data_IF_537356845053
#
_entry.id   IF_537356845053
#
_cell.length_a   1.000
_cell.length_b   1.000
_cell.length_c   1.000
_cell.angle_alpha   90.00
_cell.angle_beta   90.00
_cell.angle_gamma   90.00
#
_symmetry.space_group_name_H-M   'P 1'
#
loop_
_entity.id
_entity.type
_entity.pdbx_description
1 polymer ?
#
# COMPACT_ATOMS: atom_id res chain seq x y z
N UNK A 1 12.14 -3.82 10.27
CA UNK A 1 12.89 -2.23 9.93
C UNK A 1 12.80 -1.14 10.12
N UNK A 2 13.96 0.12 9.92
CA UNK A 2 13.89 0.91 10.03
C UNK A 2 14.65 1.95 9.21
N UNK A 3 13.95 3.53 9.25
CA UNK A 3 14.54 4.46 7.85
C UNK A 3 15.07 5.06 8.80
N UNK A 4 16.01 5.93 8.43
CA UNK A 4 16.40 7.44 8.60
C UNK A 4 15.24 8.58 7.56
N UNK A 5 14.27 9.33 8.78
CA UNK A 5 13.37 10.07 7.86
C UNK A 5 13.83 10.96 6.86
N UNK A 6 15.34 11.62 6.78
CA UNK A 6 16.19 12.05 5.82
C UNK A 6 15.91 11.37 4.30
N UNK A 7 16.59 9.60 4.69
CA UNK A 7 16.64 9.02 3.35
C UNK A 7 15.17 8.97 2.89
N UNK A 8 14.03 8.64 3.66
CA UNK A 8 13.02 8.05 3.51
C UNK A 8 12.11 9.08 2.56
N UNK A 9 12.77 10.66 2.95
CA UNK A 9 12.05 11.84 2.25
C UNK A 9 12.85 12.15 1.11
N UNK A 10 14.28 11.57 1.05
CA UNK A 10 14.98 11.87 -0.07
C UNK A 10 14.80 11.13 -1.24
N UNK A 11 14.49 9.40 -0.76
CA UNK A 11 14.22 8.24 -1.75
C UNK A 11 12.65 8.49 -2.41
N UNK A 12 11.94 8.98 -1.38
CA UNK A 12 10.58 9.12 -2.44
C UNK A 12 10.43 10.36 -3.67
N UNK A 13 11.54 11.93 -3.02
CA UNK A 13 12.06 12.60 -3.99
C UNK A 13 12.51 12.12 -5.10
N UNK A 14 13.28 11.19 -5.59
CA UNK A 14 14.39 10.96 -6.02
C UNK A 14 13.75 9.81 -6.83
N UNK A 15 12.27 9.28 -6.63
CA UNK A 15 11.56 7.94 -6.96
C UNK A 15 12.10 6.87 -6.88
N UNK A 16 13.70 6.51 -5.89
CA UNK A 16 13.99 5.87 -5.49
C UNK A 16 13.18 4.37 -5.21
N UNK A 17 12.49 4.00 -5.66
CA UNK A 17 11.37 3.04 -4.64
C UNK A 17 10.41 1.79 -5.75
N UNK A 18 10.01 1.01 -5.54
CA UNK A 18 9.70 -0.44 -6.20
C UNK A 18 8.40 -0.15 -6.43
N UNK A 19 8.12 0.20 -7.45
CA UNK A 19 6.11 0.10 -7.46
C UNK A 19 5.63 -0.70 -8.98
N UNK A 20 4.70 -1.23 -8.39
CA UNK A 20 3.94 -2.18 -9.47
C UNK A 20 2.59 -1.95 -9.28
N UNK A 21 1.79 -1.76 -10.20
CA UNK A 21 0.88 -1.94 -10.72
C UNK A 21 0.07 -2.58 -11.14
N UNK A 22 -1.28 -3.37 -11.29
CA UNK A 22 -1.98 -4.05 -11.92
C UNK A 22 -3.58 -3.68 -12.01
N UNK A 23 -4.53 -4.14 -12.85
CA UNK A 23 -5.57 -3.62 -13.33
C UNK A 23 -6.29 -5.15 -13.17
N UNK A 24 -7.51 -4.63 -12.27
CA UNK A 24 -8.28 -5.66 -12.36
C UNK A 24 -10.04 -5.02 -12.22
N UNK A 25 -10.82 -5.94 -13.02
CA UNK A 25 -12.35 -5.63 -12.91
C UNK A 25 -13.04 -5.98 -11.37
N UNK A 26 -13.94 -5.45 -10.96
CA UNK A 26 -14.82 -6.17 -9.89
C UNK A 26 -14.85 -7.42 -9.93
N UNK A 27 -15.48 -7.82 -11.22
CA UNK A 27 -15.65 -9.22 -10.84
C UNK A 27 -14.59 -10.23 -10.75
N UNK A 28 -13.22 -9.97 -11.16
CA UNK A 28 -11.80 -10.51 -10.62
C UNK A 28 -11.68 -10.07 -9.64
N UNK A 29 -11.60 -8.93 -8.75
CA UNK A 29 -11.49 -8.68 -7.39
C UNK A 29 -12.78 -10.04 -6.27
N UNK A 30 -14.38 -9.81 -6.92
CA UNK A 30 -14.98 -10.95 -5.75
C UNK A 30 -14.68 -12.46 -6.36
N UNK A 31 -13.72 -12.96 -7.34
CA UNK A 31 -13.88 -14.15 -7.96
C UNK A 31 -12.71 -14.62 -6.75
N UNK A 32 -13.13 -16.15 -6.59
CA UNK A 32 -12.00 -17.47 -5.98
C UNK A 32 -10.81 -17.16 -6.29
N UNK A 33 -10.61 -16.73 -7.33
CA UNK A 33 -9.19 -16.60 -8.40
C UNK A 33 -8.42 -15.50 -7.86
N UNK A 34 -9.23 -14.59 -6.94
CA UNK A 34 -8.02 -13.29 -6.56
C UNK A 34 -6.79 -13.69 -6.36
N UNK A 35 -6.58 -14.62 -5.04
CA UNK A 35 -5.35 -14.89 -4.62
C UNK A 35 -3.96 -15.34 -5.80
N UNK A 36 -4.38 -16.28 -7.13
CA UNK A 36 -3.55 -16.07 -7.38
C UNK A 36 -3.61 -15.40 -8.69
N UNK A 37 -4.47 -14.18 -8.87
CA UNK A 37 -3.80 -13.27 -9.46
C UNK A 37 -2.91 -11.84 -8.89
N UNK A 38 -3.01 -12.17 -7.53
CA UNK A 38 -2.15 -11.04 -6.68
C UNK A 38 -0.77 -11.80 -6.26
N UNK A 39 -0.25 -13.02 -6.79
CA UNK A 39 0.49 -14.24 -6.18
C UNK A 39 1.94 -13.53 -6.71
N UNK A 40 2.37 -12.98 -8.35
CA UNK A 40 3.44 -12.70 -8.84
C UNK A 40 3.92 -11.29 -7.90
N UNK A 41 2.98 -10.57 -8.04
CA UNK A 41 3.02 -9.10 -7.18
C UNK A 41 3.53 -9.42 -5.54
N UNK A 42 3.05 -9.96 -5.22
CA UNK A 42 3.07 -10.27 -3.89
C UNK A 42 4.41 -10.67 -3.49
N UNK A 43 4.88 -11.82 -4.34
CA UNK A 43 6.25 -12.60 -4.04
C UNK A 43 7.46 -10.73 -4.23
N UNK A 44 7.25 -10.78 -5.37
CA UNK A 44 8.24 -9.59 -5.66
C UNK A 44 8.14 -8.30 -4.74
N UNK A 45 6.87 -7.70 -4.09
CA UNK A 45 6.50 -7.19 -3.14
C UNK A 45 7.59 -7.25 -1.89
N UNK A 46 7.10 -8.52 -1.61
CA UNK A 46 7.80 -9.32 -0.85
C UNK A 46 9.72 -9.46 -0.67
N UNK A 47 9.69 -9.78 -1.69
CA UNK A 47 11.30 -9.37 -2.34
C UNK A 47 11.93 -8.14 -2.14
N UNK A 48 11.33 -7.06 -2.76
CA UNK A 48 11.83 -5.58 -2.35
C UNK A 48 11.43 -4.97 -0.87
N UNK A 49 10.90 -5.72 -0.65
CA UNK A 49 10.60 -5.32 1.06
C UNK A 49 12.07 -5.95 1.66
N UNK A 50 12.34 -7.32 1.52
CA UNK A 50 13.54 -8.32 2.21
C UNK A 50 14.80 -7.32 1.59
N UNK A 51 14.59 -6.91 0.52
CA UNK A 51 16.28 -5.91 0.14
C UNK A 51 16.18 -4.48 0.84
N UNK A 52 15.60 -3.97 1.36
CA UNK A 52 15.39 -2.77 2.24
C UNK A 52 14.72 -1.85 0.97
N UNK A 53 14.31 -1.79 0.23
CA UNK A 53 13.19 -0.81 -0.68
C UNK A 53 12.06 -0.54 0.12
N UNK A 54 12.09 0.74 -0.47
CA UNK A 54 10.40 1.25 -0.53
C UNK A 54 9.65 0.83 -1.24
N UNK A 55 8.23 0.45 -1.27
CA UNK A 55 7.95 -0.27 -2.21
C UNK A 55 6.22 -0.33 -2.27
N UNK A 56 5.84 -0.35 -3.01
CA UNK A 56 4.39 0.03 -3.50
C UNK A 56 3.43 -1.21 -4.65
N UNK A 57 2.53 -1.64 -3.92
CA UNK A 57 1.62 -2.68 -4.84
C UNK A 57 0.17 -1.92 -4.97
N UNK A 58 0.36 -1.53 -6.36
CA UNK A 58 -1.46 -0.84 -6.50
C UNK A 58 -2.42 -1.46 -7.21
N UNK A 59 -3.64 -1.75 -7.31
CA UNK A 59 -4.64 -2.14 -7.85
C UNK A 59 -5.57 -0.97 -7.94
N UNK A 60 -5.26 -0.51 -9.75
CA UNK A 60 -6.75 -0.09 -10.70
C UNK A 60 -7.94 -0.85 -10.93
N UNK A 61 -8.45 -0.40 -10.47
CA UNK A 61 -10.54 -1.12 -10.90
C UNK A 61 -11.07 -0.80 -12.02
N UNK A 62 -10.77 -0.84 -12.57
CA UNK A 62 -11.18 -0.63 -13.99
C UNK A 62 -12.61 -0.46 -14.81
N UNK A 63 -13.54 -1.18 -13.93
CA UNK A 63 -14.91 -1.02 -14.13
C UNK A 63 -15.81 -0.90 -13.37
N UNK A 64 -15.24 -0.06 -12.09
CA UNK A 64 -15.89 0.93 -10.90
C UNK A 64 -16.25 2.44 -11.55
N UNK A 65 -17.65 2.27 -11.06
CA UNK A 65 -18.80 3.36 -11.36
C UNK A 65 -17.94 4.55 -11.05
N UNK A 66 -16.73 5.01 -10.59
CA UNK A 66 -16.26 5.88 -10.34
C UNK A 66 -14.37 5.48 -10.38
N UNK A 67 -13.65 6.33 -10.11
CA UNK A 67 -11.93 6.19 -10.17
C UNK A 67 -11.97 5.55 -8.68
N UNK A 68 -11.28 3.97 -8.76
CA UNK A 68 -11.42 3.33 -7.46
C UNK A 68 -9.52 2.94 -7.95
N UNK A 69 -8.46 3.12 -6.83
CA UNK A 69 -7.38 2.25 -6.76
C UNK A 69 -7.74 1.61 -4.87
N UNK A 70 -6.65 0.41 -5.17
CA UNK A 70 -6.32 0.40 -3.61
C UNK A 70 -4.64 -0.25 -3.75
N UNK A 71 -4.22 0.45 -2.68
CA UNK A 71 -2.46 0.09 -2.56
C UNK A 71 -2.27 -0.29 -1.11
N UNK A 72 -1.30 -1.13 -1.09
CA UNK A 72 -0.17 -1.29 0.10
C UNK A 72 1.04 -0.54 -0.29
N UNK A 73 1.33 0.24 0.31
CA UNK A 73 2.63 1.37 0.25
C UNK A 73 3.65 1.36 1.67
N UNK A 74 4.72 1.60 1.42
CA UNK A 74 5.33 1.59 2.86
C UNK A 74 6.06 2.63 3.23
N UNK A 75 5.70 3.26 4.59
CA UNK A 75 5.69 4.56 5.20
C UNK A 75 5.60 4.96 6.10
N UNK A 76 6.49 5.72 6.61
CA UNK A 76 7.12 5.63 7.91
C UNK A 76 5.34 6.61 8.71
N UNK A 77 4.63 6.60 8.57
CA UNK A 77 3.43 7.62 9.08
C UNK A 77 2.11 7.14 7.86
N UNK A 78 1.01 7.78 8.42
CA UNK A 78 -0.16 7.30 8.47
C UNK A 78 -0.37 8.52 7.16
N UNK A 79 0.39 9.15 6.15
CA UNK A 79 0.09 9.46 4.46
C UNK A 79 0.47 9.47 3.37
N UNK A 80 0.16 9.38 2.40
CA UNK A 80 0.66 8.84 0.61
C UNK A 80 1.92 9.54 0.62
N UNK A 81 2.56 8.87 0.07
CA UNK A 81 4.10 9.23 -0.46
C UNK A 81 3.82 10.59 -1.26
N UNK A 82 2.76 10.66 -2.35
CA UNK A 82 2.26 12.06 -2.58
C UNK A 82 2.60 13.46 -1.63
N UNK A 83 2.34 13.41 0.10
CA UNK A 83 2.44 14.05 0.86
C UNK A 83 3.69 14.32 1.60
N UNK A 84 4.97 13.23 1.30
CA UNK A 84 5.91 13.41 2.02
C UNK A 84 6.47 14.47 2.38
N UNK A 85 6.30 15.57 1.57
CA UNK A 85 6.89 16.94 2.21
C UNK A 85 6.32 17.52 3.56
N UNK A 86 5.09 16.69 3.77
CA UNK A 86 4.42 17.17 5.06
C UNK A 86 4.67 16.15 5.94
N UNK A 87 5.98 15.16 6.09
CA UNK A 87 6.20 14.15 7.08
C UNK A 87 7.52 15.00 8.16
N UNK A 88 8.25 16.32 7.73
CA UNK A 88 8.83 17.14 8.85
C UNK A 88 8.09 18.01 9.53
N UNK A 89 6.95 17.51 9.52
CA UNK A 89 5.93 18.10 10.54
C UNK A 89 5.75 17.23 11.69
N UNK A 90 6.44 15.97 11.61
CA UNK A 90 5.85 15.11 12.36
C UNK A 90 7.56 14.58 13.42
N UNK A 91 8.45 14.73 12.28
CA UNK A 91 9.92 13.79 13.15
C UNK A 91 11.02 15.08 12.36
N UNK A 92 11.92 14.63 13.26
CA UNK A 92 13.23 15.35 12.85
C UNK A 92 14.22 14.90 11.66
N UNK A 93 14.86 15.39 10.78
CA UNK A 93 15.45 14.40 9.50
C UNK A 93 16.47 13.65 10.39
N UNK A 94 16.82 13.35 11.06
CA UNK A 94 18.21 12.29 11.70
C UNK A 94 17.44 11.45 12.36
N UNK A 95 15.82 11.76 13.19
CA UNK A 95 14.97 10.23 13.44
C UNK A 95 15.47 9.08 12.67
N UNK A 96 15.54 8.35 13.32
CA UNK A 96 15.18 6.44 12.96
C UNK A 96 14.22 5.41 12.92
N UNK A 97 12.90 5.64 12.42
CA UNK A 97 11.55 5.38 12.81
C UNK A 97 11.72 4.03 12.04
N UNK A 98 10.45 2.87 12.54
CA UNK A 98 9.57 1.58 12.11
C UNK A 98 9.28 2.18 10.84
N UNK A 99 9.59 1.47 9.86
CA UNK A 99 9.38 0.99 8.70
C UNK A 99 7.42 0.25 8.42
N UNK A 100 6.53 0.97 8.07
CA UNK A 100 5.09 0.18 8.15
C UNK A 100 4.79 0.23 6.44
N UNK A 101 3.64 -0.74 6.61
CA UNK A 101 2.52 -0.93 5.35
C UNK A 101 1.67 -0.15 5.83
N UNK A 102 1.18 0.62 4.73
CA UNK A 102 -0.49 1.24 5.08
C UNK A 102 -0.98 0.96 3.68
N UNK A 103 -2.40 0.46 4.23
CA UNK A 103 -3.50 0.26 3.21
C UNK A 103 -4.15 1.08 2.42
N UNK A 104 -4.03 1.77 1.39
CA UNK A 104 -4.81 2.91 0.91
C UNK A 104 -5.52 2.84 -0.08
N UNK A 105 -7.10 3.37 -0.09
CA UNK A 105 -8.11 3.52 -1.15
C UNK A 105 -8.06 4.93 -1.35
N UNK A 106 -8.45 5.16 -2.59
CA UNK A 106 -8.55 6.40 -3.38
C UNK A 106 -9.73 5.81 -4.08
N UNK A 107 -10.36 6.87 -4.14
CA UNK A 107 -12.05 6.55 -4.63
C UNK A 107 -12.78 8.16 -4.52
N UNK A 108 -13.47 8.53 -5.20
CA UNK A 108 -14.66 9.57 -4.69
C UNK A 108 -15.89 9.15 -4.02
N UNK A 109 -15.80 7.93 -3.55
CA UNK A 109 -16.91 7.27 -2.79
C UNK A 109 -16.17 7.57 -1.97
N UNK A 110 -15.20 7.80 -0.97
CA UNK A 110 -14.68 6.85 0.24
C UNK A 110 -15.23 8.21 1.09
N UNK A 111 -14.74 9.27 1.42
CA UNK A 111 -14.99 10.18 1.89
C UNK A 111 -14.68 11.93 0.73
N UNK A 112 -14.76 13.18 1.66
CA UNK A 112 -14.62 14.35 0.60
C UNK A 112 -13.45 14.26 0.55
N UNK A 113 -12.04 13.90 0.91
CA UNK A 113 -10.78 13.97 0.70
C UNK A 113 -10.61 12.57 -0.28
N UNK A 114 -11.67 12.15 -1.04
CA UNK A 114 -11.15 10.90 -1.90
C UNK A 114 -10.56 9.68 -1.28
N UNK A 115 -9.99 9.46 -0.03
CA UNK A 115 -8.74 9.20 0.42
C UNK A 115 -9.45 8.49 1.85
N UNK A 116 -8.86 7.27 1.98
CA UNK A 116 -8.82 6.10 3.16
C UNK A 116 -7.37 5.52 3.15
N UNK A 117 -6.61 5.85 4.29
CA UNK A 117 -5.73 5.21 4.74
C UNK A 117 -5.29 4.17 6.17
N UNK A 118 -5.45 2.97 5.99
CA UNK A 118 -5.15 2.15 6.89
C UNK A 118 -4.06 1.50 7.37
N UNK A 119 -3.73 1.88 8.42
CA UNK A 119 -2.23 1.28 9.16
C UNK A 119 -2.12 -0.22 9.02
N UNK A 120 -2.32 -0.86 7.91
CA UNK A 120 -1.68 -2.52 7.58
C UNK A 120 -1.15 -3.42 8.74
N UNK A 121 0.78 -3.45 9.02
CA UNK A 121 1.62 -3.81 9.72
C UNK A 121 2.47 -3.58 9.35
N UNK A 122 3.49 -3.58 10.72
CA UNK A 122 4.90 -3.18 10.41
C UNK A 122 5.73 -4.25 9.13
N UNK A 123 6.50 -3.84 8.48
CA UNK A 123 7.17 -4.06 7.51
C UNK A 123 7.83 -5.80 8.07
N UNK A 124 8.49 -5.43 9.45
CA UNK A 124 8.51 -6.83 9.93
C UNK A 124 7.53 -7.89 10.56
N UNK A 125 6.24 -7.13 10.63
CA UNK A 125 5.41 -8.44 11.24
C UNK A 125 4.88 -9.07 9.46
N UNK A 126 5.18 -7.74 8.60
CA UNK A 126 4.58 -8.51 7.29
C UNK A 126 5.24 -9.67 6.61
N UNK A 127 6.83 -9.54 6.67
CA UNK A 127 8.07 -10.27 6.28
C UNK A 127 8.23 -11.35 7.07
N UNK A 128 7.53 -11.88 8.48
CA UNK A 128 7.62 -12.72 9.29
C UNK A 128 6.33 -13.61 9.41
N UNK A 129 5.32 -13.05 8.99
CA UNK A 129 4.13 -14.04 8.30
C UNK A 129 3.41 -13.19 6.88
N UNK A 130 4.04 -13.77 5.97
CA UNK A 130 3.89 -13.03 4.82
C UNK A 130 2.34 -13.75 3.74
N UNK A 131 2.34 -15.52 4.41
CA UNK A 131 1.45 -16.26 3.60
C UNK A 131 0.07 -15.72 4.58
N UNK A 132 0.11 -15.07 5.67
CA UNK A 132 -0.94 -14.94 6.49
C UNK A 132 -1.43 -13.51 5.95
N UNK A 133 -0.20 -12.62 6.40
CA UNK A 133 -0.54 -11.39 5.79
C UNK A 133 -1.02 -11.18 4.05
N UNK A 134 -0.75 -11.95 3.29
CA UNK A 134 -1.37 -11.76 2.13
C UNK A 134 -2.75 -12.07 1.95
N UNK A 135 -3.38 -13.10 2.31
CA UNK A 135 -4.16 -13.48 2.86
C UNK A 135 -5.08 -12.67 3.18
N UNK A 136 -4.83 -11.86 4.45
CA UNK A 136 -5.32 -10.68 5.10
C UNK A 136 -5.71 -9.83 4.10
N UNK A 137 -4.87 -9.25 3.37
CA UNK A 137 -4.72 -8.16 2.06
C UNK A 137 -5.66 -8.50 0.98
N UNK A 138 -5.65 -9.92 0.33
CA UNK A 138 -6.48 -10.23 -0.79
C UNK A 138 -7.63 -10.70 -0.17
N UNK A 139 -8.26 -10.58 1.28
CA UNK A 139 -9.69 -10.67 2.13
C UNK A 139 -9.86 -8.76 1.92
N UNK A 140 -9.14 -7.80 2.00
CA UNK A 140 -9.44 -6.66 2.46
C UNK A 140 -10.29 -5.97 1.26
N UNK A 141 -9.30 -6.53 -0.61
CA UNK A 141 -9.67 -6.14 -1.67
C UNK A 141 -11.52 -6.59 -1.50
N UNK A 142 -11.78 -7.61 -2.00
CA UNK A 142 -13.33 -7.87 -1.96
C UNK A 142 -14.81 -6.71 -0.84
N UNK A 143 -14.03 -6.82 0.36
CA UNK A 143 -14.47 -6.60 1.79
C UNK A 143 -14.66 -4.83 1.19
N UNK A 144 -13.46 -3.80 0.84
CA UNK A 144 -13.18 -2.52 1.11
C UNK A 144 -14.41 -2.27 -0.69
N UNK A 145 -14.21 -3.08 -1.71
CA UNK A 145 -15.06 -2.62 -2.84
C UNK A 145 -16.29 -2.61 -2.92
N UNK A 146 -17.22 -3.76 -1.73
CA UNK A 146 -18.67 -3.83 -1.42
C UNK A 146 -19.00 -2.49 -0.19
N UNK A 147 -18.37 -2.30 0.39
CA UNK A 147 -18.46 -1.28 1.30
C UNK A 147 -18.41 0.27 0.57
N UNK A 148 -17.56 0.40 -0.66
CA UNK A 148 -17.79 1.44 -1.60
C UNK A 148 -18.95 1.21 -2.60
N UNK A 149 -20.07 0.45 -2.76
CA UNK A 149 -20.73 -0.07 -3.15
C UNK A 149 -22.56 -0.01 -3.24
N UNK A 150 -22.07 -0.21 -1.70
CA UNK A 150 -23.59 -0.37 -0.94
C UNK A 150 -23.94 1.11 0.06
#
# INVERSE_FOLDING_TARGET
>A
MQIKVQDYCEDIAKQNYDWQSLHLTCAQIKSANLAALLSAFYVQFAEDLQNNRLAKLQIIVDDAPALLSFAVETSIINLPWADTKKVINFFDNDDVVPLNLYFITESPLVNVSNLRIDEFASVTAYLHNLQAKQAELTKLLPAKLAALQG
#
